data_IF_887282252941
#
_entry.id   IF_887282252941
#
_cell.length_a   1.000
_cell.length_b   1.000
_cell.length_c   1.000
_cell.angle_alpha   90.00
_cell.angle_beta   90.00
_cell.angle_gamma   90.00
#
_symmetry.space_group_name_H-M   'P 1'
#
loop_
_entity.id
_entity.type
_entity.pdbx_description
1 polymer ?
#
# COMPACT_ATOMS: atom_id res chain seq x y z
N UNK A 1 -1.40 -25.79 31.75
CA UNK A 1 -0.92 -27.21 32.03
C UNK A 1 0.23 -27.45 30.79
N UNK A 2 -0.45 -27.27 29.33
CA UNK A 2 -0.34 -27.75 28.22
C UNK A 2 1.52 -27.25 27.46
N UNK A 3 1.50 -25.73 28.26
CA UNK A 3 2.87 -25.31 28.00
C UNK A 3 4.35 -26.13 29.09
N UNK A 4 4.01 -26.84 29.60
CA UNK A 4 5.10 -27.33 30.47
C UNK A 4 5.34 -28.61 29.68
N UNK A 5 5.41 -28.82 28.37
CA UNK A 5 6.16 -29.72 27.63
C UNK A 5 5.85 -31.14 27.94
N UNK A 6 6.45 -32.02 27.88
CA UNK A 6 5.75 -33.75 28.20
C UNK A 6 5.78 -33.86 29.59
N UNK A 7 4.06 -34.34 29.34
CA UNK A 7 4.13 -35.13 31.04
C UNK A 7 2.60 -35.84 30.81
N UNK A 8 2.64 -36.67 31.45
CA UNK A 8 1.39 -37.30 31.76
C UNK A 8 -0.17 -36.79 31.28
N UNK A 9 -0.41 -35.66 31.79
CA UNK A 9 -1.57 -34.98 31.34
C UNK A 9 -1.55 -34.51 30.28
N UNK A 10 -0.34 -34.35 28.77
CA UNK A 10 -0.58 -34.52 27.62
C UNK A 10 -0.52 -35.61 26.41
N UNK A 11 -0.92 -36.47 27.09
CA UNK A 11 -0.88 -38.03 26.47
C UNK A 11 -2.57 -37.68 26.05
N UNK A 12 -3.38 -38.44 24.87
CA UNK A 12 -4.44 -38.57 24.47
C UNK A 12 -4.95 -39.86 23.87
N UNK A 13 -5.60 -40.51 24.26
CA UNK A 13 -5.98 -41.64 23.64
C UNK A 13 -6.67 -41.72 22.63
N UNK A 14 -6.18 -42.25 20.95
CA UNK A 14 -7.22 -42.24 19.99
C UNK A 14 -7.90 -43.38 19.95
N UNK A 15 -9.15 -42.90 19.69
CA UNK A 15 -10.75 -43.73 20.30
C UNK A 15 -10.95 -43.68 18.34
N UNK A 16 -10.78 -45.08 17.86
CA UNK A 16 -11.89 -45.19 16.60
C UNK A 16 -13.30 -46.15 17.00
N UNK A 17 -14.35 -44.95 16.77
CA UNK A 17 -15.77 -45.17 17.04
C UNK A 17 -15.70 -46.23 16.46
N UNK A 18 -15.76 -47.01 15.41
CA UNK A 18 -16.42 -47.90 14.53
C UNK A 18 -15.84 -49.47 15.24
N UNK A 19 -14.07 -49.52 15.84
CA UNK A 19 -13.38 -50.50 16.38
C UNK A 19 -14.03 -50.38 17.97
N UNK A 20 -14.67 -49.37 18.32
CA UNK A 20 -15.06 -49.27 19.85
C UNK A 20 -16.72 -50.20 19.89
N UNK A 21 -17.14 -50.15 18.92
CA UNK A 21 -18.76 -50.48 18.75
C UNK A 21 -18.35 -51.68 18.59
N UNK A 22 -17.73 -51.82 17.59
CA UNK A 22 -17.50 -53.95 17.29
C UNK A 22 -16.90 -54.82 18.02
N UNK A 23 -15.86 -54.04 19.14
CA UNK A 23 -14.97 -54.76 20.01
C UNK A 23 -15.10 -54.51 21.41
N UNK A 24 -15.06 -55.96 21.97
CA UNK A 24 -15.55 -55.63 23.50
C UNK A 24 -14.50 -55.22 24.36
N UNK A 25 -12.97 -56.09 24.00
CA UNK A 25 -12.26 -55.17 24.78
C UNK A 25 -11.27 -54.21 23.94
N UNK A 26 -12.15 -53.44 22.99
CA UNK A 26 -11.10 -52.49 22.83
C UNK A 26 -11.02 -50.38 23.52
N UNK A 27 -9.49 -50.77 24.44
CA UNK A 27 -9.08 -49.94 24.44
C UNK A 27 -8.83 -48.50 23.84
N UNK A 28 -7.62 -48.58 22.73
CA UNK A 28 -8.05 -47.44 21.81
C UNK A 28 -6.79 -47.77 20.54
N UNK A 29 -6.68 -46.86 19.45
CA UNK A 29 -6.08 -47.11 18.87
C UNK A 29 -4.48 -46.70 18.36
N UNK A 30 -3.84 -46.57 19.28
CA UNK A 30 -2.78 -45.73 20.77
C UNK A 30 -2.92 -44.18 20.74
N UNK A 31 -1.98 -43.82 21.16
CA UNK A 31 -1.36 -42.45 21.81
C UNK A 31 -1.03 -41.38 21.40
N UNK A 32 -1.87 -40.03 20.95
CA UNK A 32 -1.38 -39.10 20.99
C UNK A 32 -0.70 -38.29 21.92
N UNK A 33 0.93 -37.28 22.00
CA UNK A 33 0.93 -36.65 23.23
C UNK A 33 1.81 -35.26 22.57
N UNK A 34 1.68 -34.17 23.29
CA UNK A 34 1.94 -33.02 23.02
C UNK A 34 3.10 -32.78 23.76
N UNK A 35 3.87 -32.88 22.68
CA UNK A 35 5.69 -32.60 23.31
C UNK A 35 5.73 -31.39 23.35
N UNK A 36 5.73 -29.92 23.21
CA UNK A 36 6.10 -28.52 23.55
C UNK A 36 4.39 -28.31 23.40
N UNK A 37 4.86 -26.97 23.51
CA UNK A 37 3.59 -25.60 23.27
C UNK A 37 4.07 -24.54 24.14
N UNK A 38 4.17 -23.63 22.52
CA UNK A 38 4.72 -22.28 23.31
C UNK A 38 3.11 -21.51 22.72
N UNK A 39 2.72 -20.41 23.72
CA UNK A 39 2.25 -18.81 23.33
C UNK A 39 3.32 -17.78 22.82
N UNK A 40 3.20 -17.73 21.98
CA UNK A 40 3.57 -16.24 21.14
C UNK A 40 3.00 -15.39 20.44
N UNK A 41 3.42 -13.79 21.20
CA UNK A 41 2.48 -12.26 20.87
C UNK A 41 3.06 -12.55 19.55
N UNK A 42 1.97 -12.59 18.69
CA UNK A 42 2.35 -11.63 17.34
C UNK A 42 1.79 -10.41 17.26
N UNK A 43 2.37 -9.32 16.76
CA UNK A 43 2.12 -7.96 16.54
C UNK A 43 0.93 -7.99 15.31
N UNK A 44 -0.16 -7.45 15.38
CA UNK A 44 -1.03 -7.43 14.32
C UNK A 44 -0.58 -5.62 13.91
N UNK A 45 -0.87 -5.09 12.71
CA UNK A 45 -0.44 -4.21 11.97
C UNK A 45 -0.92 -2.89 12.85
N UNK A 46 -2.62 -3.44 13.37
CA UNK A 46 -2.97 -2.16 14.34
C UNK A 46 -2.19 -2.25 15.43
N UNK A 47 -1.54 -2.84 15.94
CA UNK A 47 -0.61 -2.53 17.14
C UNK A 47 0.48 -1.64 17.03
N UNK A 48 0.89 -1.96 15.44
CA UNK A 48 1.94 -1.21 15.19
C UNK A 48 1.62 0.07 14.78
N UNK A 49 0.06 0.67 14.18
CA UNK A 49 -0.25 1.79 14.12
C UNK A 49 -0.69 2.52 15.05
N UNK A 50 -1.18 2.11 16.35
CA UNK A 50 -1.27 2.38 17.67
C UNK A 50 -0.13 2.44 18.78
N UNK A 51 1.14 2.20 18.07
CA UNK A 51 2.11 2.09 18.97
C UNK A 51 2.72 3.59 18.38
N UNK A 52 2.24 4.03 17.40
CA UNK A 52 3.23 5.54 16.83
C UNK A 52 3.61 5.22 15.18
N UNK A 53 3.25 3.88 14.83
CA UNK A 53 3.95 3.88 13.17
C UNK A 53 3.15 4.15 12.26
N UNK A 54 3.78 4.79 11.31
CA UNK A 54 2.97 5.93 10.53
C UNK A 54 3.25 5.00 9.39
N UNK A 55 2.69 5.79 8.02
CA UNK A 55 2.85 5.09 6.68
C UNK A 55 2.91 6.22 5.95
N UNK A 56 4.09 6.30 5.55
CA UNK A 56 4.40 7.86 4.31
C UNK A 56 4.12 7.77 3.35
N UNK A 57 3.34 8.85 2.32
CA UNK A 57 3.35 8.15 1.13
C UNK A 57 3.89 9.12 0.14
N UNK A 58 4.42 8.85 -1.02
CA UNK A 58 4.91 10.09 -2.05
C UNK A 58 4.28 9.11 -3.26
N UNK A 59 4.03 10.30 -3.85
CA UNK A 59 3.09 10.25 -5.00
C UNK A 59 4.52 10.22 -6.60
N UNK A 60 4.53 9.58 -7.51
CA UNK A 60 5.26 10.29 -8.82
C UNK A 60 4.45 10.11 -9.90
N UNK A 61 4.59 10.49 -10.53
CA UNK A 61 3.18 10.80 -11.91
C UNK A 61 4.10 10.55 -12.97
N UNK A 62 4.01 10.33 -13.86
CA UNK A 62 4.28 9.64 -15.60
C UNK A 62 3.52 11.29 -15.99
N UNK A 63 4.35 12.04 -16.56
CA UNK A 63 4.41 13.29 -17.46
C UNK A 63 4.68 12.70 -18.92
N UNK A 64 4.86 11.17 -19.35
CA UNK A 64 5.50 11.07 -20.34
C UNK A 64 4.51 11.34 -21.91
N UNK A 65 5.08 11.86 -22.76
CA UNK A 65 3.98 11.99 -24.48
C UNK A 65 3.30 10.71 -25.03
N UNK A 66 3.36 9.53 -24.49
CA UNK A 66 2.65 8.20 -24.90
C UNK A 66 1.32 8.48 -23.78
N UNK A 67 0.77 9.32 -23.04
CA UNK A 67 -0.39 9.95 -21.84
C UNK A 67 -0.88 10.76 -23.56
N UNK A 68 -0.60 11.00 -24.35
CA UNK A 68 -1.66 12.01 -25.30
C UNK A 68 -1.90 13.69 -24.95
N UNK A 69 -1.56 14.58 -25.31
CA UNK A 69 -1.97 15.77 -25.29
C UNK A 69 -3.14 15.92 -24.41
N UNK A 70 -2.33 16.52 -23.26
CA UNK A 70 -4.01 17.12 -22.57
C UNK A 70 -5.02 17.95 -22.36
N UNK A 71 -4.70 18.71 -23.54
CA UNK A 71 -6.16 19.72 -24.14
C UNK A 71 -7.18 18.38 -25.49
N UNK A 72 -6.46 17.53 -25.28
CA UNK A 72 -7.32 16.33 -25.92
C UNK A 72 -7.96 15.63 -24.96
N UNK A 73 -9.33 15.18 -25.61
CA UNK A 73 -10.15 14.35 -24.74
C UNK A 73 -9.72 12.67 -24.64
N UNK A 74 -8.87 12.62 -25.47
CA UNK A 74 -8.15 10.96 -25.57
C UNK A 74 -7.37 10.86 -24.51
N UNK A 75 -6.64 12.00 -23.52
CA UNK A 75 -5.29 11.48 -22.98
C UNK A 75 -5.38 11.44 -21.74
N UNK A 76 -4.63 9.93 -21.39
CA UNK A 76 -4.80 10.15 -19.75
C UNK A 76 -5.05 11.18 -18.70
N UNK A 77 -4.13 12.34 -18.88
CA UNK A 77 -4.47 13.81 -18.94
C UNK A 77 -4.96 14.76 -18.62
N UNK A 78 -6.06 14.19 -19.35
CA UNK A 78 -7.06 15.16 -20.16
C UNK A 78 -8.50 15.79 -18.87
N UNK A 79 -7.87 17.05 -18.72
CA UNK A 79 -8.95 17.59 -17.80
C UNK A 79 -10.13 18.18 -17.67
N UNK A 80 -10.82 17.14 -17.99
CA UNK A 80 -12.36 17.55 -18.07
C UNK A 80 -13.14 18.03 -17.04
N UNK A 81 -13.88 19.30 -17.23
CA UNK A 81 -14.59 19.80 -15.94
C UNK A 81 -15.75 18.93 -15.26
N UNK A 82 -16.08 17.68 -15.67
CA UNK A 82 -17.15 16.81 -15.39
C UNK A 82 -16.61 15.47 -14.98
N UNK A 83 -15.50 14.87 -14.88
CA UNK A 83 -14.61 13.68 -15.02
C UNK A 83 -13.61 13.87 -14.53
N UNK A 84 -13.23 13.08 -13.49
CA UNK A 84 -11.43 12.74 -13.29
C UNK A 84 -10.79 11.98 -14.47
N UNK A 85 -10.02 12.14 -14.28
CA UNK A 85 -9.01 11.27 -15.62
C UNK A 85 -8.55 9.86 -14.82
N UNK A 86 -7.58 9.75 -14.99
CA UNK A 86 -7.40 7.93 -14.89
C UNK A 86 -6.07 8.16 -13.56
N UNK A 87 -5.24 9.48 -13.72
CA UNK A 87 -4.14 9.83 -12.74
C UNK A 87 -4.89 10.45 -11.59
N UNK A 88 -6.02 11.30 -11.68
CA UNK A 88 -6.66 12.29 -10.70
C UNK A 88 -7.53 11.10 -9.63
N UNK A 89 -8.47 9.97 -10.34
CA UNK A 89 -8.58 9.09 -9.74
C UNK A 89 -8.14 8.08 -8.97
N UNK A 90 -6.81 7.61 -9.26
CA UNK A 90 -5.87 6.72 -8.69
C UNK A 90 -5.21 7.66 -7.54
N UNK A 91 -4.74 8.89 -7.66
CA UNK A 91 -4.42 9.58 -6.64
C UNK A 91 -5.69 9.97 -5.58
N UNK A 92 -6.59 10.25 -5.78
CA UNK A 92 -7.89 10.13 -4.51
C UNK A 92 -8.24 8.43 -3.99
N UNK A 93 -8.30 7.75 -4.49
CA UNK A 93 -8.70 6.22 -4.43
C UNK A 93 -7.50 6.26 -3.39
N UNK A 94 -6.20 6.17 -3.30
CA UNK A 94 -5.13 6.00 -2.85
C UNK A 94 -4.73 6.84 -1.40
N UNK A 95 -5.35 8.11 -1.73
CA UNK A 95 -4.91 9.25 -0.90
C UNK A 95 -5.41 9.54 0.21
N UNK A 96 -6.67 9.27 -0.05
CA UNK A 96 -7.66 9.94 0.64
C UNK A 96 -7.66 8.74 1.83
N UNK A 97 -7.05 7.31 1.40
CA UNK A 97 -7.19 6.30 2.47
C UNK A 97 -5.68 6.67 3.25
N UNK A 98 -4.43 6.31 2.84
CA UNK A 98 -3.57 6.24 3.15
C UNK A 98 -3.07 7.89 4.16
N UNK A 99 -3.73 9.19 3.88
CA UNK A 99 -3.20 10.08 4.84
C UNK A 99 -3.85 9.93 5.75
N UNK A 100 -4.44 9.12 6.26
CA UNK A 100 -5.12 8.97 7.96
C UNK A 100 -3.84 8.12 8.56
N UNK A 101 -2.98 7.72 8.11
CA UNK A 101 -1.84 6.81 8.80
C UNK A 101 -0.38 7.50 8.60
N UNK A 102 -0.65 9.17 7.81
CA UNK A 102 0.05 10.11 8.61
C UNK A 102 -0.25 11.29 9.07
N UNK A 103 0.96 11.67 9.88
CA UNK A 103 0.51 12.83 11.43
C UNK A 103 0.49 13.86 10.70
N UNK A 104 1.55 13.93 10.01
CA UNK A 104 1.48 15.67 8.94
C UNK A 104 0.97 15.78 7.59
N UNK A 105 0.42 14.79 7.34
CA UNK A 105 -0.13 14.37 5.95
C UNK A 105 0.75 15.30 4.66
N UNK A 106 2.32 15.49 4.87
CA UNK A 106 2.89 16.28 3.83
C UNK A 106 3.68 15.42 2.95
N UNK A 107 2.87 15.07 1.87
CA UNK A 107 3.20 13.66 0.65
C UNK A 107 4.19 14.87 -0.27
N UNK A 108 5.44 14.35 -0.57
CA UNK A 108 6.42 14.39 -1.84
C UNK A 108 5.53 14.16 -2.67
N UNK A 109 5.43 15.43 -4.00
CA UNK A 109 5.02 14.83 -4.84
C UNK A 109 5.86 15.18 -6.51
N UNK A 110 6.12 14.24 -6.84
CA UNK A 110 7.32 14.33 -7.96
C UNK A 110 6.40 14.21 -9.10
N UNK A 111 6.91 14.72 -10.78
CA UNK A 111 6.91 14.09 -11.67
C UNK A 111 7.71 13.41 -12.17
N UNK A 112 7.84 12.99 -13.74
CA UNK A 112 8.85 12.31 -14.88
C UNK A 112 8.58 12.31 -15.79
N UNK A 113 9.43 12.60 -16.63
CA UNK A 113 9.41 12.15 -18.55
C UNK A 113 8.97 13.68 -18.90
N UNK A 114 9.37 14.79 -18.26
CA UNK A 114 8.47 15.54 -19.60
C UNK A 114 9.59 16.69 -19.37
N UNK A 115 9.73 17.74 -20.04
CA UNK A 115 10.36 19.26 -20.49
C UNK A 115 9.70 19.58 -19.58
N UNK A 116 10.81 20.35 -18.57
CA UNK A 116 10.43 21.60 -17.71
C UNK A 116 10.94 23.10 -18.42
N UNK A 117 10.08 24.09 -17.95
CA UNK A 117 10.50 25.47 -18.08
C UNK A 117 11.45 26.07 -17.34
N UNK A 118 12.52 27.36 -17.81
CA UNK A 118 12.71 27.52 -19.09
C UNK A 118 13.10 26.98 -20.02
N UNK A 119 14.11 26.02 -19.56
CA UNK A 119 14.93 25.71 -20.66
C UNK A 119 14.58 24.30 -21.85
N UNK A 120 13.32 23.72 -21.34
CA UNK A 120 12.71 23.10 -21.80
C UNK A 120 13.75 21.74 -21.89
N UNK A 121 14.43 21.14 -21.10
CA UNK A 121 15.24 20.21 -20.31
C UNK A 121 14.30 19.13 -20.00
N UNK A 122 14.72 17.85 -20.84
CA UNK A 122 13.91 17.02 -20.19
C UNK A 122 14.17 16.52 -18.71
N UNK A 123 13.66 16.30 -18.04
CA UNK A 123 13.62 15.38 -16.50
C UNK A 123 12.76 14.78 -16.14
N UNK A 124 13.96 13.83 -15.56
CA UNK A 124 13.34 12.41 -15.22
C UNK A 124 12.53 12.35 -13.68
N UNK A 125 13.02 13.44 -13.07
CA UNK A 125 12.21 13.86 -11.59
C UNK A 125 11.98 15.63 -11.27
N UNK A 126 11.01 15.72 -11.07
CA UNK A 126 10.84 17.14 -10.88
C UNK A 126 9.65 17.46 -9.95
N UNK A 127 9.51 18.17 -9.02
CA UNK A 127 8.66 18.38 -7.92
C UNK A 127 7.59 19.35 -8.78
N UNK A 128 6.40 18.57 -8.38
CA UNK A 128 4.73 19.31 -8.70
C UNK A 128 4.85 20.40 -8.39
N UNK A 129 5.06 20.68 -6.69
CA UNK A 129 5.21 22.08 -6.28
C UNK A 129 5.83 23.62 -7.00
N UNK A 130 6.75 22.69 -7.73
CA UNK A 130 7.69 24.29 -8.27
C UNK A 130 9.14 24.22 -7.12
N UNK A 131 9.06 23.42 -5.92
CA UNK A 131 10.06 23.41 -4.81
C UNK A 131 10.84 22.25 -4.98
N UNK A 132 12.01 22.48 -4.94
CA UNK A 132 12.72 21.37 -5.13
C UNK A 132 13.78 21.23 -3.83
N UNK A 133 13.95 22.29 -3.03
CA UNK A 133 14.05 21.82 -1.56
C UNK A 133 13.28 21.73 -0.71
N UNK A 134 12.58 21.37 -1.05
CA UNK A 134 10.80 20.74 -0.54
C UNK A 134 9.86 20.70 -1.07
N UNK A 135 9.51 18.88 -1.39
CA UNK A 135 8.20 18.62 -3.19
C UNK A 135 7.56 18.60 -2.51
N UNK A 136 7.23 18.60 -1.11
CA UNK A 136 6.14 18.01 -0.57
C UNK A 136 4.45 19.48 -0.51
N UNK A 137 3.70 18.18 -0.11
CA UNK A 137 2.58 18.95 -0.54
C UNK A 137 1.52 18.59 0.66
N UNK A 138 0.73 19.48 1.11
CA UNK A 138 -0.13 19.26 1.82
C UNK A 138 -1.68 18.55 1.86
N UNK A 139 -1.31 17.49 1.74
CA UNK A 139 -2.78 16.48 1.94
C UNK A 139 -3.16 16.19 0.26
N UNK A 140 -3.87 15.09 0.02
CA UNK A 140 -4.25 14.54 -1.45
C UNK A 140 -4.91 15.77 -2.29
N UNK A 141 -5.27 16.77 -1.60
CA UNK A 141 -5.82 17.86 -2.41
C UNK A 141 -4.28 18.66 -2.61
N UNK A 142 -3.72 19.16 -1.92
CA UNK A 142 -2.33 19.98 -1.96
C UNK A 142 -1.69 19.36 -3.71
N UNK A 143 -1.76 18.23 -3.41
CA UNK A 143 -0.92 17.12 -4.48
C UNK A 143 -1.25 17.43 -5.95
N UNK A 144 -2.84 17.16 -5.85
CA UNK A 144 -4.13 17.23 -6.86
C UNK A 144 -3.81 18.97 -7.66
N UNK A 145 -3.89 19.87 -6.31
CA UNK A 145 -3.62 21.28 -7.10
C UNK A 145 -2.21 21.31 -7.92
N UNK A 146 -0.79 20.81 -7.32
CA UNK A 146 0.30 20.61 -7.79
C UNK A 146 0.79 19.95 -9.22
N UNK A 147 -0.26 18.65 -9.26
CA UNK A 147 -0.31 18.12 -10.45
C UNK A 147 -1.40 18.76 -11.45
N UNK A 148 -2.18 19.28 -11.12
CA UNK A 148 -2.96 20.58 -12.05
C UNK A 148 -1.91 21.80 -13.07
N UNK A 149 -1.52 21.94 -11.62
CA UNK A 149 -0.06 23.26 -11.86
C UNK A 149 0.74 22.86 -13.19
N UNK A 150 1.08 21.63 -12.14
CA UNK A 150 2.52 21.05 -12.86
C UNK A 150 2.06 21.20 -14.76
N UNK A 151 0.91 20.37 -14.72
CA UNK A 151 -0.01 19.81 -16.37
C UNK A 151 0.17 20.95 -17.10
N UNK A 152 -0.08 22.19 -16.55
CA UNK A 152 -0.10 23.12 -17.46
C UNK A 152 1.05 23.82 -17.83
N UNK A 153 2.39 23.69 -17.34
CA UNK A 153 3.17 24.19 -17.18
C UNK A 153 4.30 23.50 -18.17
N UNK A 154 4.36 22.04 -17.67
CA UNK A 154 5.23 21.22 -18.48
C UNK A 154 4.95 20.95 -19.78
N UNK A 155 5.87 20.43 -20.86
CA UNK A 155 5.95 19.61 -21.93
C UNK A 155 5.89 18.17 -21.62
N UNK A 156 5.05 17.53 -21.75
CA UNK A 156 5.19 15.61 -21.79
C UNK A 156 6.15 15.63 -23.21
N UNK A 157 6.83 14.19 -22.72
CA UNK A 157 7.74 13.84 -23.25
C UNK A 157 8.17 12.72 -23.00
N UNK A 158 9.85 12.30 -23.49
CA UNK A 158 10.38 11.00 -23.06
C UNK A 158 11.65 11.10 -23.42
N UNK A 159 11.81 9.69 -23.03
CA UNK A 159 11.17 8.33 -23.16
C UNK A 159 10.33 7.75 -21.92
N UNK A 160 10.25 7.09 -21.46
CA UNK A 160 9.66 6.24 -20.67
C UNK A 160 10.97 5.75 -19.53
N UNK A 161 11.63 5.76 -18.72
CA UNK A 161 12.63 5.27 -17.96
C UNK A 161 12.08 4.32 -16.46
#
# INVERSE_FOLDING_TARGET
ELARGQSQFNGYEVVNPRKKMKKKKYLNSGTVTLLSFAVESDHTFLDYIRGGTQINFTVAIDFTASNGNPSQSTSLHYLSPYQLNAYTMALKAVGEIIQDYDSDKMFPALGFGAKIPPDGRVSHEFPLNGDAANPACSGIEGVLEAYHRSLRSVQLYGPTN
#
